data_IF_821687817921
#
_entry.id   IF_821687817921
#
_cell.length_a   1.000
_cell.length_b   1.000
_cell.length_c   1.000
_cell.angle_alpha   90.00
_cell.angle_beta   90.00
_cell.angle_gamma   90.00
#
_symmetry.space_group_name_H-M   'P 1'
#
loop_
_entity.id
_entity.type
_entity.pdbx_description
1 polymer ?
#
# COMPACT_ATOMS: atom_id res chain seq x y z
N UNK A 1 -16.13 -34.70 -20.83
CA UNK A 1 -16.72 -33.22 -20.08
C UNK A 1 -16.41 -32.64 -19.16
N UNK A 2 -15.12 -31.39 -18.87
CA UNK A 2 -14.13 -30.94 -18.44
C UNK A 2 -14.76 -29.22 -18.24
N UNK A 3 -15.82 -29.08 -17.86
CA UNK A 3 -16.43 -28.02 -17.55
C UNK A 3 -15.82 -27.16 -16.51
N UNK A 4 -14.55 -26.05 -17.42
CA UNK A 4 -13.75 -24.89 -16.87
C UNK A 4 -15.31 -24.45 -16.03
N UNK A 5 -15.09 -24.47 -15.08
CA UNK A 5 -15.65 -23.28 -14.13
C UNK A 5 -15.34 -21.74 -14.34
N UNK A 6 -15.62 -21.11 -14.98
CA UNK A 6 -15.18 -20.03 -14.97
C UNK A 6 -15.46 -19.24 -13.87
N UNK A 7 -14.65 -18.64 -13.21
CA UNK A 7 -14.96 -18.21 -12.05
C UNK A 7 -14.94 -16.83 -12.48
N UNK A 8 -15.76 -16.07 -11.96
CA UNK A 8 -16.43 -14.40 -12.32
C UNK A 8 -15.11 -14.36 -11.21
N UNK A 9 -14.52 -13.19 -11.60
CA UNK A 9 -13.79 -12.10 -11.01
C UNK A 9 -14.57 -11.66 -9.71
N UNK A 10 -14.16 -11.92 -8.46
CA UNK A 10 -14.93 -11.81 -7.24
C UNK A 10 -14.93 -10.00 -6.98
N UNK A 11 -16.01 -9.64 -6.83
CA UNK A 11 -16.45 -8.07 -6.72
C UNK A 11 -16.02 -7.36 -5.67
N UNK A 12 -14.81 -7.22 -5.35
CA UNK A 12 -14.10 -6.60 -4.02
C UNK A 12 -15.32 -5.52 -3.89
N UNK A 13 -15.65 -5.13 -4.24
CA UNK A 13 -16.56 -3.95 -3.70
C UNK A 13 -17.84 -4.43 -3.13
N UNK A 14 -17.85 -5.42 -3.14
CA UNK A 14 -19.17 -6.14 -2.37
C UNK A 14 -19.02 -6.49 -1.20
N UNK A 15 -19.65 -6.23 0.43
CA UNK A 15 -19.48 -6.72 1.09
C UNK A 15 -19.71 -8.66 1.22
N UNK A 16 -18.73 -9.92 1.79
CA UNK A 16 -17.69 -9.28 3.46
C UNK A 16 -16.38 -8.55 2.76
N UNK A 17 -16.09 -8.87 1.11
CA UNK A 17 -14.89 -8.43 0.85
C UNK A 17 -14.45 -7.12 1.12
N UNK A 18 -15.41 -5.72 0.57
CA UNK A 18 -15.26 -4.82 0.71
C UNK A 18 -14.34 -4.20 1.91
N UNK A 19 -15.33 -4.76 3.38
CA UNK A 19 -14.96 -4.14 4.14
C UNK A 19 -13.55 -5.00 4.86
N UNK A 20 -13.22 -6.34 4.51
CA UNK A 20 -11.74 -6.76 4.03
C UNK A 20 -10.88 -5.82 4.09
N UNK A 21 -10.99 -5.56 2.71
CA UNK A 21 -9.84 -4.90 2.14
C UNK A 21 -10.38 -3.43 2.47
N UNK A 22 -10.66 -2.70 3.08
CA UNK A 22 -10.80 -1.48 4.09
C UNK A 22 -10.40 -1.43 5.24
N UNK A 23 -10.51 -3.14 5.68
CA UNK A 23 -9.69 -3.21 7.14
C UNK A 23 -8.33 -3.30 6.58
N UNK A 24 -7.74 -4.20 5.26
CA UNK A 24 -5.98 -4.26 4.75
C UNK A 24 -5.28 -3.02 4.40
N UNK A 25 -6.47 -2.21 3.67
CA UNK A 25 -5.46 -1.12 3.91
C UNK A 25 -5.33 0.25 4.51
N UNK A 26 -6.55 -0.07 5.88
CA UNK A 26 -6.22 0.72 7.37
C UNK A 26 -5.16 0.08 7.91
N UNK A 27 -4.89 -1.36 7.80
CA UNK A 27 -3.57 -1.84 8.25
C UNK A 27 -1.91 -1.91 7.67
N UNK A 28 -2.24 -1.41 6.78
CA UNK A 28 -1.00 -0.85 5.74
C UNK A 28 -0.65 0.58 6.12
N UNK A 29 -1.66 1.38 6.33
CA UNK A 29 -1.72 3.02 6.76
C UNK A 29 -1.28 2.84 7.84
N UNK A 30 -1.81 2.29 8.85
CA UNK A 30 -0.81 1.95 10.34
C UNK A 30 0.28 1.71 10.69
N UNK A 31 0.63 0.42 9.74
CA UNK A 31 1.91 -0.39 9.92
C UNK A 31 2.90 0.58 9.00
N UNK A 32 2.41 1.56 8.06
CA UNK A 32 3.35 2.42 7.47
C UNK A 32 3.97 3.38 8.73
N UNK A 33 2.88 4.12 9.02
CA UNK A 33 3.36 5.42 10.21
C UNK A 33 4.15 4.63 11.12
N UNK A 34 3.53 3.32 11.94
CA UNK A 34 4.25 2.27 13.13
C UNK A 34 6.07 1.90 12.44
N UNK A 35 6.03 1.67 11.49
CA UNK A 35 7.36 1.76 10.77
C UNK A 35 8.68 2.87 11.09
N UNK A 36 8.11 3.49 10.48
CA UNK A 36 8.47 4.81 9.88
C UNK A 36 9.16 5.78 11.21
N UNK A 37 8.32 5.58 12.11
CA UNK A 37 8.91 6.04 13.87
C UNK A 37 9.99 5.88 13.83
N UNK A 38 10.41 4.39 13.82
CA UNK A 38 11.81 4.41 14.14
C UNK A 38 12.44 3.51 12.91
N UNK A 39 12.52 3.48 11.85
CA UNK A 39 12.98 3.62 10.94
C UNK A 39 14.37 3.64 10.52
N UNK A 40 15.44 2.51 10.27
CA UNK A 40 16.47 2.95 9.96
C UNK A 40 17.42 2.67 9.11
N UNK A 41 18.45 3.37 8.63
CA UNK A 41 18.72 3.06 6.54
C UNK A 41 18.66 1.08 6.24
N UNK A 42 19.12 0.75 7.06
CA UNK A 42 19.42 -1.16 7.13
C UNK A 42 17.40 -1.45 6.90
N UNK A 43 16.64 -0.85 7.01
CA UNK A 43 15.49 -0.75 6.83
C UNK A 43 14.48 -0.61 5.52
N UNK A 44 15.50 0.48 4.50
CA UNK A 44 14.71 0.46 3.80
C UNK A 44 14.19 -0.02 2.64
N UNK A 45 15.09 -0.93 2.11
CA UNK A 45 14.55 -2.15 0.72
C UNK A 45 13.64 -2.64 1.55
N UNK A 46 13.10 -3.07 2.55
CA UNK A 46 12.04 -4.15 3.15
C UNK A 46 11.12 -3.43 3.47
N UNK A 47 10.99 -2.06 3.95
CA UNK A 47 10.20 -0.64 4.07
C UNK A 47 9.69 -0.51 2.39
N UNK A 48 10.48 -0.04 1.48
CA UNK A 48 10.20 -0.19 -0.15
C UNK A 48 8.87 -1.43 -0.62
N UNK A 49 9.78 -2.86 -0.39
CA UNK A 49 8.90 -3.53 -0.45
C UNK A 49 7.51 -3.93 -0.04
N UNK A 50 7.39 -3.54 1.04
CA UNK A 50 6.78 -3.32 1.71
C UNK A 50 5.41 -2.42 1.42
N UNK A 51 5.80 -0.88 0.72
CA UNK A 51 4.92 -0.12 0.25
C UNK A 51 4.71 -0.70 -1.21
N UNK A 52 5.55 -1.47 -1.44
CA UNK A 52 4.95 -2.39 -3.21
C UNK A 52 4.02 -3.17 -2.66
N UNK A 53 4.08 -3.88 -1.52
CA UNK A 53 2.56 -4.99 -1.35
C UNK A 53 1.54 -3.61 -0.92
N UNK A 54 1.70 -2.64 -0.66
CA UNK A 54 0.47 -1.93 -0.30
C UNK A 54 -0.43 -1.40 -1.06
N UNK A 55 0.65 -1.04 -2.24
CA UNK A 55 0.20 -0.35 -3.30
C UNK A 55 -0.64 -1.68 -4.06
N UNK A 56 -0.60 -2.45 -4.52
CA UNK A 56 -1.01 -3.90 -5.42
C UNK A 56 -2.38 -4.28 -4.47
N UNK A 57 -2.00 -3.83 -3.49
CA UNK A 57 -3.86 -3.75 -2.39
C UNK A 57 -4.64 -2.97 -2.43
N UNK A 58 -3.75 -1.58 -2.21
CA UNK A 58 -4.85 -0.09 -2.69
C UNK A 58 -5.86 -0.32 -4.38
N UNK A 59 -4.88 -0.89 -5.12
CA UNK A 59 -5.55 -0.79 -6.48
C UNK A 59 -6.25 -1.85 -6.27
N UNK A 60 -6.92 -2.75 -5.84
CA UNK A 60 -7.87 -3.87 -5.57
C UNK A 60 -8.59 -2.65 -5.32
N UNK A 61 -9.00 -1.60 -4.62
CA UNK A 61 -10.35 -0.35 -4.38
C UNK A 61 -10.79 0.80 -4.60
N UNK A 62 -11.86 0.63 -5.35
CA UNK A 62 -11.80 2.30 -5.71
C UNK A 62 -11.57 3.18 -5.39
N UNK A 63 -10.81 4.11 -6.16
CA UNK A 63 -10.22 5.37 -5.94
C UNK A 63 -8.83 4.71 -4.75
N UNK A 64 -8.53 3.30 -5.00
CA UNK A 64 -6.88 3.12 -3.97
C UNK A 64 -6.04 3.98 -4.69
N UNK A 65 -5.60 4.31 -5.96
CA UNK A 65 -4.44 5.13 -6.61
C UNK A 65 -4.56 6.38 -5.67
N UNK A 66 -5.56 6.93 -6.00
CA UNK A 66 -5.45 8.32 -5.18
C UNK A 66 -5.22 8.00 -3.83
N UNK A 67 -5.75 6.87 -3.12
CA UNK A 67 -5.49 6.96 -1.92
C UNK A 67 -3.74 6.61 -1.20
N UNK A 68 -3.77 5.37 -2.45
CA UNK A 68 -2.00 5.43 -1.96
C UNK A 68 -1.05 6.48 -2.60
N UNK A 69 -1.41 6.97 -3.62
CA UNK A 69 -0.75 8.73 -3.48
C UNK A 69 -0.97 9.92 -2.85
N UNK A 70 -2.07 9.70 -1.72
CA UNK A 70 -2.29 10.42 -0.46
C UNK A 70 -1.33 10.07 0.12
N UNK A 71 -1.39 8.72 0.69
CA UNK A 71 -0.22 8.06 1.42
C UNK A 71 1.55 8.56 1.56
N UNK A 72 1.85 8.01 0.38
CA UNK A 72 3.01 8.20 -0.04
C UNK A 72 3.54 10.10 0.24
N UNK A 73 2.75 10.88 -0.14
CA UNK A 73 2.43 12.26 -0.02
C UNK A 73 2.71 12.82 1.52
N UNK A 74 1.79 12.44 1.96
CA UNK A 74 1.87 12.62 3.63
C UNK A 74 2.72 12.23 4.12
N UNK A 75 3.73 10.74 3.68
CA UNK A 75 4.71 10.55 4.18
C UNK A 75 6.37 11.33 3.83
N UNK A 76 5.66 11.59 2.63
CA UNK A 76 7.02 12.79 1.93
C UNK A 76 6.97 13.88 2.90
N UNK A 77 5.80 14.46 3.47
CA UNK A 77 5.87 15.55 3.60
C UNK A 77 6.45 15.18 5.94
N UNK A 78 5.83 14.42 5.98
CA UNK A 78 6.10 13.92 7.39
C UNK A 78 7.44 14.19 7.49
N UNK A 79 8.08 12.87 6.83
CA UNK A 79 9.29 12.23 6.64
C UNK A 79 10.63 12.79 5.89
N UNK A 80 10.45 14.38 5.40
CA UNK A 80 11.50 15.16 4.78
C UNK A 80 12.83 15.38 5.50
N UNK A 81 12.99 14.92 6.35
CA UNK A 81 14.59 14.85 6.78
C UNK A 81 15.52 13.36 6.56
N UNK A 82 14.60 12.62 6.05
CA UNK A 82 15.07 10.93 5.77
C UNK A 82 15.30 11.12 4.68
N UNK A 83 16.41 12.17 3.89
CA UNK A 83 16.68 12.12 2.24
C UNK A 83 16.87 10.43 1.87
N UNK A 84 17.56 9.63 2.36
CA UNK A 84 18.15 8.47 1.43
C UNK A 84 16.39 7.66 1.29
N UNK A 85 15.50 7.75 2.33
CA UNK A 85 14.34 6.92 2.22
C UNK A 85 13.47 7.82 1.03
N UNK A 86 13.23 9.00 1.43
CA UNK A 86 12.51 9.81 0.61
C UNK A 86 13.08 9.77 -1.00
N UNK A 87 14.46 9.98 -1.13
CA UNK A 87 14.88 9.46 -2.73
C UNK A 87 14.45 7.85 -2.77
N UNK A 88 14.30 6.83 -2.35
CA UNK A 88 13.62 5.25 -2.74
C UNK A 88 12.36 5.22 -2.96
N UNK A 89 11.51 6.44 -2.37
CA UNK A 89 10.12 6.32 -2.17
C UNK A 89 10.12 6.86 -3.48
N UNK A 90 10.70 7.96 -3.65
CA UNK A 90 10.04 8.87 -5.05
C UNK A 90 10.74 8.07 -6.28
N UNK A 91 11.69 7.01 -6.21
CA UNK A 91 12.29 6.37 -7.22
C UNK A 91 11.31 5.39 -7.46
N UNK A 92 10.74 5.36 -7.03
CA UNK A 92 9.58 3.80 -6.95
C UNK A 92 8.23 3.92 -7.08
N UNK A 93 8.11 5.20 -6.53
CA UNK A 93 5.86 5.93 -6.38
C UNK A 93 5.91 7.25 -6.91
N UNK A 94 7.02 7.94 -7.46
CA UNK A 94 7.00 9.07 -7.74
C UNK A 94 6.75 9.38 -9.60
#
# INVERSE_FOLDING_TARGET
DAKRRCIKPLSLDKPPLRQLLEAAISAYVNTTHSRLTHISPRHYGDFIEFLGKARETFLLAQDGHIQFAQLVDNMKSAYKGKKKLMLLVKERFG
#
